data_IF_288877256940
#
_entry.id   IF_288877256940
#
_cell.length_a   1.000
_cell.length_b   1.000
_cell.length_c   1.000
_cell.angle_alpha   90.00
_cell.angle_beta   90.00
_cell.angle_gamma   90.00
#
_symmetry.space_group_name_H-M   'P 1'
#
loop_
_entity.id
_entity.type
_entity.pdbx_description
1 polymer ?
#
# COMPACT_ATOMS: atom_id res chain seq x y z
N UNK A 1 -24.64 42.19 -13.91
CA UNK A 1 -23.05 41.72 -13.05
C UNK A 1 -23.34 40.30 -12.61
N UNK A 2 -23.80 40.25 -11.35
CA UNK A 2 -23.91 39.23 -10.27
C UNK A 2 -24.74 37.81 -10.63
N UNK A 3 -25.55 37.76 -12.09
CA UNK A 3 -26.55 36.91 -12.28
C UNK A 3 -25.85 35.58 -13.29
N UNK A 4 -25.22 36.58 -14.19
CA UNK A 4 -24.42 35.76 -15.13
C UNK A 4 -23.59 34.70 -14.86
N UNK A 5 -22.98 35.26 -13.42
CA UNK A 5 -21.51 34.73 -12.71
C UNK A 5 -22.78 33.16 -11.64
N UNK A 6 -23.80 33.72 -11.58
CA UNK A 6 -24.45 32.02 -10.99
C UNK A 6 -25.21 31.60 -12.39
N UNK A 7 -25.33 31.39 -13.58
CA UNK A 7 -25.63 30.81 -14.62
C UNK A 7 -24.26 30.03 -14.82
N UNK A 8 -23.14 30.52 -15.08
CA UNK A 8 -21.95 29.68 -15.47
C UNK A 8 -22.00 28.45 -14.35
N UNK A 9 -22.00 28.98 -13.18
CA UNK A 9 -22.20 28.00 -11.77
C UNK A 9 -23.57 26.81 -11.92
N UNK A 10 -24.54 27.02 -12.57
CA UNK A 10 -25.53 25.98 -12.84
C UNK A 10 -25.26 24.79 -13.45
N UNK A 11 -24.67 25.48 -15.06
CA UNK A 11 -24.90 24.72 -15.98
C UNK A 11 -23.24 23.29 -15.37
N UNK A 12 -23.07 23.86 -15.08
CA UNK A 12 -21.75 22.83 -14.61
C UNK A 12 -22.19 21.80 -13.63
N UNK A 13 -22.64 21.86 -12.91
CA UNK A 13 -23.69 20.89 -11.90
C UNK A 13 -23.86 19.87 -12.43
N UNK A 14 -24.59 19.93 -14.21
CA UNK A 14 -25.60 18.92 -15.29
C UNK A 14 -24.28 17.88 -16.06
N UNK A 15 -23.13 18.07 -15.75
CA UNK A 15 -22.10 16.94 -16.54
C UNK A 15 -21.30 16.32 -15.24
N UNK A 16 -21.71 15.83 -14.39
CA UNK A 16 -20.65 15.05 -13.42
C UNK A 16 -20.98 13.88 -14.62
N UNK A 17 -19.79 14.13 -15.17
CA UNK A 17 -19.48 12.72 -15.82
C UNK A 17 -19.13 11.60 -14.99
N UNK A 18 -19.18 10.65 -15.13
CA UNK A 18 -18.42 9.65 -14.27
C UNK A 18 -17.33 9.26 -14.60
N UNK A 19 -16.35 10.75 -14.20
CA UNK A 19 -15.22 10.67 -13.98
C UNK A 19 -15.37 9.81 -12.21
N UNK A 20 -14.25 8.15 -12.76
CA UNK A 20 -13.91 7.26 -11.24
C UNK A 20 -13.45 8.92 -10.48
N UNK A 21 -13.99 8.66 -9.25
CA UNK A 21 -12.74 9.80 -8.20
C UNK A 21 -11.70 9.61 -8.20
N UNK A 22 -10.51 10.23 -9.13
CA UNK A 22 -9.38 10.66 -8.70
C UNK A 22 -9.39 11.32 -7.30
N UNK A 23 -9.14 10.23 -5.94
CA UNK A 23 -9.13 10.68 -4.83
C UNK A 23 -7.97 10.77 -5.19
N UNK A 24 -7.29 12.58 -4.64
CA UNK A 24 -6.12 13.03 -4.94
C UNK A 24 -5.41 12.38 -3.62
N UNK A 25 -4.65 11.67 -4.12
CA UNK A 25 -3.78 10.87 -3.19
C UNK A 25 -2.75 11.97 -2.47
N UNK A 26 -2.87 13.11 -2.66
CA UNK A 26 -2.20 14.22 -2.04
C UNK A 26 -2.44 14.39 -0.42
N UNK A 27 -1.16 13.32 0.27
CA UNK A 27 -1.48 13.78 1.92
C UNK A 27 -1.79 11.84 2.28
N UNK A 28 -2.10 12.56 3.64
CA UNK A 28 -2.35 11.29 4.55
C UNK A 28 -3.32 10.86 4.67
N UNK A 29 -3.80 9.54 4.30
CA UNK A 29 -5.54 8.68 4.69
C UNK A 29 -5.70 9.55 5.95
N UNK A 30 -7.18 10.11 5.85
CA UNK A 30 -8.02 10.58 7.07
C UNK A 30 -8.47 10.63 8.17
N UNK A 31 -8.56 8.39 7.74
CA UNK A 31 -8.91 7.64 8.45
C UNK A 31 -8.66 6.57 8.05
N UNK A 32 -8.85 4.57 8.74
CA UNK A 32 -8.58 3.77 8.88
C UNK A 32 -9.71 3.44 7.32
N UNK A 33 -11.25 4.05 7.03
CA UNK A 33 -12.10 3.61 6.29
C UNK A 33 -11.60 3.51 5.27
N UNK A 34 -11.15 5.12 5.02
CA UNK A 34 -10.55 5.80 3.34
C UNK A 34 -9.69 5.06 3.08
N UNK A 35 -8.68 4.27 3.68
CA UNK A 35 -7.24 3.55 3.30
C UNK A 35 -8.33 1.82 2.55
N UNK A 36 -9.12 1.71 3.62
CA UNK A 36 -10.25 0.40 2.46
C UNK A 36 -10.60 0.64 1.44
N UNK A 37 -11.36 1.78 1.46
CA UNK A 37 -12.42 2.05 0.21
C UNK A 37 -11.76 2.42 -1.06
N UNK A 38 -10.29 3.27 -0.43
CA UNK A 38 -8.86 3.42 -1.33
C UNK A 38 -8.47 1.87 -2.14
N UNK A 39 -7.84 0.81 -0.93
CA UNK A 39 -7.85 -0.21 -1.63
C UNK A 39 -9.18 -0.97 -2.33
N UNK A 40 -10.38 -0.95 -1.72
CA UNK A 40 -11.19 -2.19 -2.35
C UNK A 40 -11.38 -1.05 -4.22
N UNK A 41 -11.29 -0.07 -4.48
CA UNK A 41 -12.01 0.66 -5.20
C UNK A 41 -11.06 1.05 -6.88
N UNK A 42 -9.37 0.90 -6.25
CA UNK A 42 -7.90 0.83 -6.87
C UNK A 42 -7.38 -0.68 -6.95
N UNK A 43 -6.98 -0.91 -5.67
CA UNK A 43 -5.53 -1.69 -5.76
C UNK A 43 -6.32 -3.71 -6.06
N UNK A 44 -7.58 -3.55 -5.61
CA UNK A 44 -8.56 -5.02 -5.78
C UNK A 44 -8.47 -5.44 -7.64
N UNK A 45 -8.63 -4.17 -8.23
CA UNK A 45 -8.10 -4.30 -9.54
C UNK A 45 -6.96 -3.97 -10.08
N UNK A 46 -5.89 -4.04 -9.25
CA UNK A 46 -4.62 -4.69 -9.30
C UNK A 46 -4.16 -5.61 -8.98
N UNK A 47 -5.12 -6.42 -8.70
CA UNK A 47 -5.32 -7.77 -8.03
C UNK A 47 -3.98 -7.82 -6.83
N UNK A 48 -3.88 -6.98 -6.35
CA UNK A 48 -3.27 -6.79 -5.21
C UNK A 48 -3.73 -7.71 -3.71
N UNK A 49 -2.20 -8.42 -3.35
CA UNK A 49 -2.55 -9.77 -2.75
C UNK A 49 -3.08 -10.98 -3.23
N UNK A 50 -2.81 -10.97 -4.98
CA UNK A 50 -3.09 -12.39 -5.06
C UNK A 50 -2.07 -12.73 -6.27
N UNK A 51 -1.29 -13.75 -6.26
CA UNK A 51 -0.75 -14.14 -7.44
C UNK A 51 -1.01 -14.76 -8.92
N UNK A 52 -0.39 -15.17 -10.13
CA UNK A 52 -0.66 -15.20 -10.88
C UNK A 52 -1.91 -16.36 -11.10
N UNK A 53 -2.24 -17.16 -10.34
CA UNK A 53 -3.29 -18.12 -9.99
C UNK A 53 -4.36 -17.44 -9.50
N UNK A 54 -4.43 -16.05 -9.33
CA UNK A 54 -5.46 -15.70 -8.43
C UNK A 54 -5.84 -16.39 -6.30
N UNK A 55 -4.70 -17.15 -6.59
CA UNK A 55 -4.46 -17.18 -5.06
C UNK A 55 -3.72 -15.97 -4.09
N UNK A 56 -4.34 -15.83 -3.05
CA UNK A 56 -3.84 -15.30 -2.25
C UNK A 56 -2.18 -15.57 -1.98
N UNK A 57 -1.33 -14.63 -1.76
CA UNK A 57 -0.22 -14.02 -1.91
C UNK A 57 0.15 -14.73 -0.22
N UNK A 58 1.58 -15.11 0.25
CA UNK A 58 2.17 -15.35 1.59
C UNK A 58 2.34 -14.32 2.08
N UNK A 59 2.08 -12.97 1.85
CA UNK A 59 3.18 -11.67 2.54
C UNK A 59 2.26 -9.81 2.88
N UNK A 60 1.34 -10.47 2.53
CA UNK A 60 0.55 -9.51 2.13
C UNK A 60 -0.84 -9.80 3.11
N UNK A 61 -1.06 -8.77 4.39
CA UNK A 61 -1.58 -9.15 5.50
C UNK A 61 -2.84 -8.15 5.55
N UNK A 62 -3.14 -7.57 4.61
CA UNK A 62 -4.30 -6.82 4.59
C UNK A 62 -3.87 -5.00 5.55
N UNK A 63 -5.35 -5.11 6.03
CA UNK A 63 -5.28 -4.27 6.93
C UNK A 63 -4.77 -4.34 8.35
N UNK A 64 -3.64 -4.62 9.21
CA UNK A 64 -3.11 -4.74 10.08
C UNK A 64 -2.66 -3.26 10.92
N UNK A 65 -2.87 -3.27 12.14
CA UNK A 65 -1.79 -2.45 12.59
C UNK A 65 -0.47 -2.23 12.86
N UNK A 66 0.51 -1.34 13.11
CA UNK A 66 1.74 -1.85 13.61
C UNK A 66 2.08 -2.84 14.55
N UNK A 67 1.28 -2.77 15.41
CA UNK A 67 1.62 -3.16 16.51
C UNK A 67 1.30 -4.85 16.32
N UNK A 68 0.01 -5.17 15.37
CA UNK A 68 -0.14 -6.41 15.12
C UNK A 68 0.92 -6.75 14.15
N UNK A 69 1.12 -6.36 13.47
CA UNK A 69 2.62 -6.66 12.69
C UNK A 69 3.91 -7.04 13.48
N UNK A 70 3.90 -5.86 14.42
CA UNK A 70 5.38 -6.63 15.33
C UNK A 70 4.77 -7.69 16.20
N UNK A 71 3.65 -8.29 16.66
CA UNK A 71 3.22 -9.31 17.07
C UNK A 71 3.40 -10.34 16.47
N UNK A 72 2.68 -10.67 15.09
CA UNK A 72 3.17 -11.73 14.00
C UNK A 72 4.51 -12.01 13.93
N UNK A 73 5.57 -10.83 13.73
CA UNK A 73 6.86 -11.09 13.71
C UNK A 73 8.09 -11.62 14.87
N UNK A 74 7.35 -11.22 15.87
CA UNK A 74 8.30 -12.10 16.88
C UNK A 74 8.59 -12.93 16.96
N UNK A 75 7.81 -13.65 16.56
CA UNK A 75 8.05 -15.09 16.77
C UNK A 75 8.11 -15.85 15.32
N UNK A 76 8.91 -15.30 14.47
CA UNK A 76 9.43 -15.54 13.36
C UNK A 76 11.05 -15.31 13.31
N UNK A 77 11.65 -15.66 11.98
CA UNK A 77 12.88 -15.90 11.93
C UNK A 77 13.47 -14.19 11.59
N UNK A 78 14.67 -13.72 12.12
CA UNK A 78 15.20 -12.57 11.56
C UNK A 78 15.40 -12.61 9.93
N UNK A 79 14.55 -11.53 9.20
CA UNK A 79 14.71 -11.70 8.14
C UNK A 79 13.01 -12.12 7.23
N UNK A 80 12.09 -12.17 8.41
CA UNK A 80 10.93 -11.98 7.94
C UNK A 80 9.99 -10.76 7.61
N UNK A 81 9.30 -10.87 7.00
CA UNK A 81 8.56 -9.95 6.43
C UNK A 81 7.27 -10.10 6.28
N UNK A 82 6.50 -8.79 6.39
CA UNK A 82 4.97 -8.94 5.89
C UNK A 82 4.50 -7.28 5.64
N UNK A 83 3.50 -7.49 4.63
CA UNK A 83 3.19 -6.12 4.17
C UNK A 83 1.95 -6.13 4.73
N UNK A 84 1.04 -4.82 4.72
CA UNK A 84 0.42 -4.66 5.56
C UNK A 84 -0.34 -2.80 4.60
N UNK A 85 -1.54 -3.04 4.51
CA UNK A 85 -2.27 -1.53 4.07
C UNK A 85 -1.66 -0.54 5.60
N UNK A 86 -1.20 0.96 5.00
CA UNK A 86 -1.06 2.03 5.50
C UNK A 86 -1.70 2.96 5.91
N UNK A 87 -2.09 3.33 6.98
CA UNK A 87 -2.73 4.74 7.59
C UNK A 87 -1.77 5.43 7.66
N UNK A 88 -0.75 5.62 7.16
CA UNK A 88 0.43 6.78 6.87
C UNK A 88 0.61 7.63 6.26
N UNK A 89 0.31 6.73 4.46
CA UNK A 89 0.79 7.38 3.34
C UNK A 89 -0.57 6.35 2.22
N UNK A 90 -1.17 6.67 1.30
CA UNK A 90 -1.99 6.04 0.59
C UNK A 90 -0.83 5.14 -0.14
N UNK A 91 -1.30 3.64 0.52
CA UNK A 91 0.01 3.08 -0.07
C UNK A 91 -0.29 1.72 1.22
N UNK A 92 1.28 1.35 1.41
CA UNK A 92 1.18 -0.11 2.40
C UNK A 92 2.86 0.34 3.31
N UNK A 93 2.57 -0.53 3.79
CA UNK A 93 4.18 -0.94 4.91
C UNK A 93 4.53 -2.09 4.70
N UNK A 94 5.76 -2.16 4.68
CA UNK A 94 6.70 -3.68 4.79
C UNK A 94 7.24 -3.64 6.04
N UNK A 95 6.96 -4.41 7.14
CA UNK A 95 7.03 -4.96 8.39
C UNK A 95 7.97 -6.07 8.53
N UNK A 96 8.75 -5.23 9.12
CA UNK A 96 10.44 -6.54 8.61
C UNK A 96 10.69 -7.06 9.49
N UNK A 97 11.25 -7.96 10.26
CA UNK A 97 11.85 -9.01 11.38
C UNK A 97 13.44 -8.35 11.68
N UNK A 98 13.82 -7.73 12.46
CA UNK A 98 15.29 -7.92 13.31
C UNK A 98 14.98 -7.76 14.38
N UNK A 99 16.20 -7.45 15.19
CA UNK A 99 16.77 -7.21 16.15
C UNK A 99 15.48 -5.94 16.93
N UNK A 100 15.39 -4.86 15.98
CA UNK A 100 13.74 -4.44 16.64
C UNK A 100 13.61 -4.19 15.33
N UNK A 101 12.26 -4.31 15.31
CA UNK A 101 11.42 -4.06 14.39
C UNK A 101 11.48 -3.22 13.34
N UNK A 102 11.76 -3.20 12.16
CA UNK A 102 11.82 -2.17 10.91
C UNK A 102 10.31 -2.14 10.08
N UNK A 103 9.66 -0.96 9.91
CA UNK A 103 8.84 -0.31 9.13
C UNK A 103 9.16 0.24 7.66
N UNK A 104 8.80 0.21 6.39
CA UNK A 104 9.43 0.80 5.61
C UNK A 104 7.94 1.14 4.55
N UNK A 105 7.47 2.26 4.42
CA UNK A 105 6.46 2.68 3.78
C UNK A 105 6.61 2.80 2.30
N UNK A 106 5.78 2.62 1.53
CA UNK A 106 5.39 2.20 0.00
C UNK A 106 4.40 3.16 0.14
N UNK A 107 4.83 4.18 -0.96
CA UNK A 107 3.89 5.17 -1.64
C UNK A 107 3.14 4.21 -3.24
N UNK A 108 1.54 4.16 -2.81
CA UNK A 108 1.41 3.95 -4.11
C UNK A 108 0.34 4.75 -5.12
N UNK A 109 0.39 6.01 -4.71
CA UNK A 109 0.26 7.43 -6.24
C UNK A 109 0.51 7.17 -7.45
N UNK A 110 1.79 7.03 -7.31
CA UNK A 110 2.02 6.96 -8.80
C UNK A 110 3.22 5.77 -9.12
N UNK A 111 2.89 4.33 -9.16
CA UNK A 111 3.12 3.46 -9.21
C UNK A 111 3.64 2.90 -7.71
N UNK A 112 4.58 1.87 -7.37
CA UNK A 112 4.73 1.50 -6.06
C UNK A 112 6.25 1.78 -5.65
N UNK A 113 6.32 2.31 -4.53
CA UNK A 113 8.14 2.65 -4.16
C UNK A 113 7.91 2.98 -2.66
N UNK A 114 9.30 2.39 -2.35
CA UNK A 114 9.54 2.79 -1.23
C UNK A 114 9.91 4.57 -0.74
N UNK A 115 9.48 4.69 0.27
CA UNK A 115 9.66 6.02 0.75
C UNK A 115 11.48 6.28 1.23
N UNK A 116 11.67 6.87 0.37
CA UNK A 116 13.17 7.21 0.91
C UNK A 116 14.27 8.01 -0.18
N UNK A 117 15.66 8.43 -0.09
CA UNK A 117 16.20 8.78 -1.32
C UNK A 117 16.64 7.90 -2.18
N UNK A 118 16.53 7.55 -3.26
CA UNK A 118 17.30 6.62 -4.23
C UNK A 118 16.61 5.19 -4.46
N UNK A 119 14.86 5.38 -4.20
CA UNK A 119 14.18 4.55 -4.09
C UNK A 119 13.42 4.21 -5.73
N UNK A 120 13.25 3.47 -6.50
CA UNK A 120 12.78 3.08 -7.84
C UNK A 120 11.69 2.86 -7.58
N UNK A 121 10.45 3.57 -8.80
CA UNK A 121 9.30 3.18 -8.86
C UNK A 121 9.00 1.66 -9.52
N UNK A 122 8.17 0.71 -9.30
CA UNK A 122 7.79 -0.30 -9.68
C UNK A 122 6.16 -0.61 -10.27
N UNK A 123 5.86 -1.30 -11.04
CA UNK A 123 4.64 -1.58 -11.57
C UNK A 123 3.68 -1.96 -11.05
N UNK A 124 3.76 -3.20 -9.99
CA UNK A 124 2.77 -3.81 -9.13
C UNK A 124 4.15 -3.89 -7.75
N UNK A 125 3.13 -4.11 -6.69
CA UNK A 125 3.49 -3.75 -5.75
C UNK A 125 4.53 -5.31 -5.85
N UNK A 126 4.12 -6.72 -5.77
CA UNK A 126 4.49 -8.19 -6.41
C UNK A 126 5.60 -8.04 -7.08
N UNK A 127 6.31 -6.67 -7.88
CA UNK A 127 7.22 -6.61 -8.30
C UNK A 127 8.34 -5.58 -7.68
N UNK A 128 7.87 -4.94 -6.57
CA UNK A 128 8.71 -3.89 -5.99
C UNK A 128 9.10 -5.11 -4.54
N UNK A 129 8.31 -5.92 -4.03
CA UNK A 129 8.87 -7.33 -3.13
C UNK A 129 9.84 -8.13 -4.05
N UNK A 130 9.72 -8.74 -5.39
CA UNK A 130 10.16 -9.32 -5.74
C UNK A 130 11.94 -8.72 -6.01
N UNK A 131 11.79 -7.73 -6.28
CA UNK A 131 13.03 -7.04 -6.54
C UNK A 131 13.72 -6.41 -5.03
N UNK A 132 12.99 -6.35 -4.03
CA UNK A 132 13.68 -6.50 -2.82
C UNK A 132 14.11 -8.16 -2.06
N UNK A 133 14.00 -8.99 -2.64
CA UNK A 133 14.28 -10.21 -2.41
C UNK A 133 15.65 -10.14 -3.15
N UNK A 134 15.97 -9.17 -3.90
CA UNK A 134 17.86 -9.37 -4.16
C UNK A 134 18.51 -7.90 -3.94
N UNK A 135 18.08 -7.26 -4.05
CA UNK A 135 18.19 -5.43 -3.43
C UNK A 135 18.10 -5.10 -2.01
N UNK A 136 18.87 -5.09 -1.26
CA UNK A 136 18.51 -4.34 -0.06
C UNK A 136 17.29 -3.43 0.00
N UNK A 137 16.62 -3.06 1.02
CA UNK A 137 16.24 -2.29 1.43
C UNK A 137 17.00 -0.55 1.47
N UNK A 138 17.79 -0.79 2.58
CA UNK A 138 18.40 0.35 2.86
C UNK A 138 20.25 0.04 2.25
N UNK A 139 20.78 1.42 2.18
CA UNK A 139 22.25 1.32 1.53
C UNK A 139 23.19 0.56 2.42
N UNK A 140 22.49 0.09 3.87
CA UNK A 140 23.44 -0.03 4.56
C UNK A 140 23.63 -1.84 4.44
N UNK A 141 22.57 -1.89 3.96
CA UNK A 141 22.71 -3.74 3.67
C UNK A 141 22.05 -4.24 4.04
N UNK A 142 21.38 -5.84 4.13
CA UNK A 142 21.04 -6.90 5.03
C UNK A 142 19.36 -7.17 4.56
N UNK A 143 18.87 -6.15 4.60
CA UNK A 143 17.03 -5.75 4.88
C UNK A 143 16.68 -6.42 3.56
N UNK A 144 16.84 -7.69 2.93
CA UNK A 144 15.90 -8.32 1.98
C UNK A 144 15.03 -9.16 2.57
N UNK A 145 13.74 -8.78 1.40
CA UNK A 145 12.28 -9.66 1.38
C UNK A 145 12.22 -11.14 1.59
N UNK A 146 13.37 -11.97 2.53
CA UNK A 146 13.43 -13.47 1.59
C UNK A 146 12.35 -13.99 2.21
N UNK A 147 11.84 -14.09 3.48
CA UNK A 147 10.64 -15.03 4.57
C UNK A 147 9.83 -14.05 4.03
N UNK A 148 8.40 -14.12 3.44
CA UNK A 148 7.19 -14.22 3.54
C UNK A 148 6.73 -14.85 5.19
N UNK A 149 5.97 -13.71 5.69
CA UNK A 149 5.13 -14.48 6.97
C UNK A 149 3.86 -14.51 6.83
N UNK A 150 3.82 -15.59 6.27
CA UNK A 150 1.97 -16.07 6.15
C UNK A 150 1.12 -15.52 7.10
N UNK A 151 -0.14 -14.28 6.63
CA UNK A 151 -1.59 -14.86 7.47
C UNK A 151 -2.02 -15.64 7.60
N UNK A 152 -2.32 -15.48 9.59
CA UNK A 152 -3.31 -16.52 10.03
C UNK A 152 -4.40 -17.03 9.47
N UNK A 153 -5.07 -15.98 8.93
CA UNK A 153 -5.97 -15.19 8.49
C UNK A 153 -6.01 -15.13 6.79
N UNK A 154 -6.76 -15.60 6.07
CA UNK A 154 -6.92 -14.95 4.14
C UNK A 154 -7.30 -13.56 4.48
N UNK A 155 -6.94 -12.45 4.14
CA UNK A 155 -7.12 -11.08 4.17
C UNK A 155 -8.63 -11.38 4.20
N UNK A 156 -9.60 -10.32 4.87
CA UNK A 156 -10.66 -10.18 4.07
C UNK A 156 -10.53 -9.10 2.99
N UNK A 157 -10.85 -9.61 1.39
CA UNK A 157 -10.63 -8.47 0.49
C UNK A 157 -12.01 -7.80 -0.05
#
# INVERSE_FOLDING_TARGET
>A
MREIARAAREAHRRSVDFSSPCHDTAGKPPNREAVLEWFRTQEVKRAVGLDEDNKPVDWFHGLITRSEAEQTLAQQPEGSFLVRLSERVWGYAISYRAARCKHYLVDASDGYRLLGAGQIAHQTLADLINYHKKVPITESGGELLNTPCVPAQTPVI
#
